data_IF_664248733267
#
_entry.id   IF_664248733267
#
_cell.length_a   1.000
_cell.length_b   1.000
_cell.length_c   1.000
_cell.angle_alpha   90.00
_cell.angle_beta   90.00
_cell.angle_gamma   90.00
#
_symmetry.space_group_name_H-M   'P 1'
#
loop_
_entity.id
_entity.type
_entity.pdbx_description
1 polymer ?
#
# COMPACT_ATOMS: atom_id res chain seq x y z
N UNK A 1 8.80 6.12 8.98
CA UNK A 1 10.46 5.88 8.77
C UNK A 1 10.05 4.64 8.50
N UNK A 2 11.20 4.06 7.61
CA UNK A 2 11.62 2.93 7.04
C UNK A 2 12.69 2.50 8.54
N UNK A 3 13.01 0.90 8.63
CA UNK A 3 14.31 0.81 9.20
C UNK A 3 15.45 1.44 9.60
N UNK A 4 16.08 2.42 7.92
CA UNK A 4 16.68 2.81 7.71
C UNK A 4 16.74 4.54 8.26
N UNK A 5 15.55 4.61 8.74
CA UNK A 5 15.31 6.53 9.31
C UNK A 5 14.77 6.70 8.31
N UNK A 6 14.88 6.18 7.06
CA UNK A 6 14.48 7.54 5.70
C UNK A 6 12.94 7.40 5.80
N UNK A 7 12.34 8.67 4.97
CA UNK A 7 11.13 9.19 4.77
C UNK A 7 11.02 9.06 3.26
N UNK A 8 9.69 8.47 2.93
CA UNK A 8 9.62 8.20 1.75
C UNK A 8 8.29 8.12 1.41
N UNK A 9 8.14 8.92 -0.03
CA UNK A 9 6.49 8.58 -0.67
C UNK A 9 6.00 7.71 -1.29
N UNK A 10 5.09 6.98 -1.82
CA UNK A 10 5.04 6.06 -2.60
C UNK A 10 3.83 6.81 -3.44
N UNK A 11 3.84 6.58 -4.68
CA UNK A 11 3.33 7.77 -5.45
C UNK A 11 2.74 6.34 -6.97
N UNK A 12 1.81 6.70 -7.39
CA UNK A 12 1.69 5.97 -8.35
C UNK A 12 1.50 7.39 -9.37
N UNK A 13 2.91 7.12 -10.67
CA UNK A 13 3.06 7.98 -11.76
C UNK A 13 2.83 7.49 -13.46
N UNK A 14 2.02 8.07 -14.08
CA UNK A 14 2.93 7.64 -15.85
C UNK A 14 3.66 8.32 -16.32
N UNK A 15 4.20 7.47 -17.52
CA UNK A 15 5.78 7.81 -18.03
C UNK A 15 5.24 9.00 -19.35
N UNK A 16 4.13 8.97 -19.36
CA UNK A 16 3.78 10.27 -20.55
C UNK A 16 1.82 9.77 -21.24
N UNK A 17 1.53 8.95 -20.64
CA UNK A 17 -0.38 8.49 -20.89
C UNK A 17 -1.42 8.13 -19.48
N UNK A 18 -2.13 8.67 -19.39
CA UNK A 18 -3.13 8.08 -18.79
C UNK A 18 -3.91 6.86 -17.64
N UNK A 19 -2.71 5.84 -18.59
CA UNK A 19 -3.15 4.41 -18.56
C UNK A 19 -2.77 3.63 -18.32
N UNK A 20 -0.92 3.82 -18.08
CA UNK A 20 0.10 3.31 -17.77
C UNK A 20 0.44 3.58 -16.21
N UNK A 21 -0.09 3.73 -15.61
CA UNK A 21 0.26 3.90 -13.99
C UNK A 21 1.09 2.80 -13.59
N UNK A 22 2.14 3.45 -13.16
CA UNK A 22 3.15 2.36 -11.98
C UNK A 22 3.35 2.94 -10.66
N UNK A 23 3.66 1.89 -9.96
CA UNK A 23 3.96 2.75 -8.39
C UNK A 23 5.30 2.86 -8.29
N UNK A 24 5.48 4.28 -7.75
CA UNK A 24 7.24 4.72 -7.14
C UNK A 24 7.36 4.88 -5.87
N UNK A 25 8.43 4.95 -5.56
CA UNK A 25 9.10 5.40 -4.51
C UNK A 25 9.49 6.48 -4.58
N UNK A 26 9.86 7.20 -3.97
CA UNK A 26 10.09 8.98 -3.64
C UNK A 26 11.09 8.77 -2.45
N UNK A 27 12.22 9.03 -2.23
CA UNK A 27 13.44 9.00 -0.56
C UNK A 27 13.59 10.68 -1.13
N UNK A 28 12.84 10.95 0.76
CA UNK A 28 13.53 12.18 0.88
C UNK A 28 15.24 12.24 2.07
N UNK A 29 16.00 13.20 1.32
CA UNK A 29 17.36 12.68 1.72
C UNK A 29 17.66 13.18 2.98
N UNK A 30 17.11 13.94 3.96
CA UNK A 30 16.83 14.33 5.46
C UNK A 30 14.82 14.50 5.57
N UNK A 31 15.03 14.17 7.23
CA UNK A 31 13.77 13.80 7.99
C UNK A 31 12.75 15.20 8.18
N UNK A 32 13.40 15.99 7.74
CA UNK A 32 13.03 17.33 8.27
C UNK A 32 12.39 18.05 6.61
N UNK A 33 10.66 17.84 6.98
CA UNK A 33 9.86 17.86 5.20
C UNK A 33 9.82 19.77 4.86
N UNK A 34 9.90 20.31 5.79
CA UNK A 34 10.21 21.49 4.88
C UNK A 34 11.15 22.32 3.83
N UNK A 35 12.36 21.47 4.21
CA UNK A 35 13.64 21.44 3.87
C UNK A 35 14.58 20.66 3.34
N UNK A 36 13.91 19.24 2.88
CA UNK A 36 14.20 17.74 2.21
C UNK A 36 14.13 17.89 0.94
N UNK A 37 15.42 17.99 0.06
CA UNK A 37 15.60 17.38 -1.13
C UNK A 37 15.11 16.06 -1.23
N UNK A 38 14.23 15.88 -2.67
CA UNK A 38 13.45 14.50 -2.88
C UNK A 38 14.49 13.62 -4.12
N UNK A 39 14.43 12.41 -3.93
CA UNK A 39 15.12 11.78 -5.12
C UNK A 39 14.28 11.74 -6.60
N UNK A 40 14.78 10.80 -7.46
CA UNK A 40 14.54 10.43 -8.14
C UNK A 40 13.53 9.65 -8.18
N UNK A 41 11.89 8.96 -8.77
CA UNK A 41 11.07 8.25 -8.46
C UNK A 41 11.91 6.48 -8.87
N UNK A 42 12.05 5.97 -8.15
CA UNK A 42 12.31 4.41 -8.29
C UNK A 42 11.28 3.80 -8.34
N UNK A 43 10.87 2.91 -9.80
CA UNK A 43 9.87 2.32 -9.40
C UNK A 43 9.84 0.83 -8.73
N UNK A 44 8.59 0.12 -8.22
CA UNK A 44 8.43 -0.45 -7.05
C UNK A 44 8.51 -2.12 -7.95
N UNK A 45 9.35 -2.60 -7.95
CA UNK A 45 9.64 -3.90 -9.01
C UNK A 45 8.83 -4.81 -8.63
N UNK A 46 7.58 -5.75 -9.40
CA UNK A 46 6.80 -6.81 -9.57
C UNK A 46 6.02 -6.48 -8.80
N UNK A 47 5.67 -5.18 -8.80
CA UNK A 47 4.03 -4.26 -8.73
C UNK A 47 3.44 -4.61 -10.39
N UNK A 48 4.36 -3.76 -11.02
CA UNK A 48 3.92 -3.97 -12.50
C UNK A 48 2.96 -2.45 -13.17
N UNK A 49 2.25 -2.44 -14.01
CA UNK A 49 1.73 -1.48 -14.50
C UNK A 49 0.01 -1.61 -14.11
N UNK A 50 -0.19 -0.42 -14.45
CA UNK A 50 -1.63 -0.46 -14.62
C UNK A 50 -2.54 -0.91 -12.98
N UNK A 51 -1.64 -0.16 -11.96
CA UNK A 51 -1.73 -0.15 -10.54
C UNK A 51 -1.45 0.89 -9.64
N UNK A 52 -2.51 1.38 -8.75
CA UNK A 52 -2.28 2.70 -8.38
C UNK A 52 -3.05 3.12 -6.41
N UNK A 53 -2.91 3.38 -6.22
CA UNK A 53 -3.32 3.95 -4.87
C UNK A 53 -2.39 2.75 -3.56
N UNK A 54 -0.97 2.77 -4.58
CA UNK A 54 -0.19 1.42 -3.37
C UNK A 54 0.16 1.97 -2.10
N UNK A 55 -0.56 1.09 -0.93
CA UNK A 55 -0.11 1.44 0.22
C UNK A 55 0.97 0.24 1.13
N UNK A 56 1.33 0.75 1.40
CA UNK A 56 2.35 -0.24 1.74
C UNK A 56 2.96 0.28 3.18
N UNK A 57 2.84 -0.89 4.32
CA UNK A 57 3.55 -1.20 5.86
C UNK A 57 4.83 -2.08 5.72
N UNK A 58 5.50 -1.55 6.79
CA UNK A 58 6.72 -2.69 7.08
C UNK A 58 6.09 -3.58 8.22
N UNK A 59 6.06 -4.34 8.34
CA UNK A 59 5.88 -5.42 9.81
C UNK A 59 7.08 -7.02 9.68
N UNK A 60 7.77 -6.29 11.07
CA UNK A 60 9.13 -7.39 10.95
C UNK A 60 9.97 -6.74 9.88
N UNK A 61 10.38 -7.81 8.89
CA UNK A 61 11.37 -7.20 8.03
C UNK A 61 10.17 -7.05 6.34
N UNK A 62 9.67 -7.28 6.76
CA UNK A 62 8.33 -7.54 5.60
C UNK A 62 7.84 -6.49 5.04
N UNK A 63 7.76 -5.95 3.85
CA UNK A 63 6.69 -4.97 3.34
C UNK A 63 5.32 -5.69 2.81
N UNK A 64 4.72 -4.68 2.86
CA UNK A 64 3.42 -5.60 2.63
C UNK A 64 2.62 -4.41 1.73
N UNK A 65 2.53 -4.42 0.37
CA UNK A 65 2.02 -3.57 -0.61
C UNK A 65 0.44 -3.98 -0.77
N UNK A 66 -0.45 -3.39 -0.14
CA UNK A 66 -1.85 -3.62 -0.74
C UNK A 66 -2.13 -2.31 -2.26
N UNK A 67 -2.65 -2.74 -3.51
CA UNK A 67 -2.28 -1.83 -4.43
C UNK A 67 -3.69 -2.40 -5.09
N UNK A 68 -4.54 -1.21 -5.91
CA UNK A 68 -5.59 -1.57 -6.77
C UNK A 68 -4.78 -1.76 -8.15
N UNK A 69 -5.70 -2.63 -8.77
CA UNK A 69 -5.53 -2.94 -10.08
C UNK A 69 -6.02 -2.40 -11.13
N UNK A 70 -6.10 -1.76 -11.88
CA UNK A 70 -7.04 -0.66 -12.90
C UNK A 70 -8.13 -1.52 -13.69
N UNK A 71 -7.94 -2.63 -14.23
CA UNK A 71 -8.30 -3.47 -14.99
C UNK A 71 -9.72 -4.36 -14.33
N UNK A 72 -9.00 -4.93 -12.88
CA UNK A 72 -10.56 -5.46 -12.19
C UNK A 72 -11.01 -5.04 -11.75
N UNK A 73 -10.78 -3.65 -11.08
CA UNK A 73 -10.85 -2.92 -10.17
C UNK A 73 -10.70 -3.40 -8.56
N UNK A 74 -10.12 -4.78 -8.54
CA UNK A 74 -9.49 -5.34 -6.85
C UNK A 74 -8.56 -4.78 -6.35
N UNK A 75 -8.61 -4.77 -5.00
CA UNK A 75 -6.93 -4.52 -4.23
C UNK A 75 -6.32 -5.99 -4.50
N UNK A 76 -5.13 -5.74 -4.90
CA UNK A 76 -4.28 -7.13 -4.55
C UNK A 76 -2.97 -6.83 -3.34
N UNK A 77 -3.10 -7.78 -2.98
CA UNK A 77 -1.42 -7.43 -2.16
C UNK A 77 -0.66 -8.68 -2.25
N UNK A 78 1.04 -7.84 -2.01
CA UNK A 78 1.63 -8.39 -2.54
C UNK A 78 3.12 -8.19 -1.23
N UNK A 79 4.35 -8.85 -1.40
CA UNK A 79 5.48 -8.62 -0.34
C UNK A 79 6.42 -8.82 -0.84
N UNK A 80 7.51 -7.75 -0.31
CA UNK A 80 8.67 -7.36 -0.86
C UNK A 80 9.89 -7.57 0.70
N UNK A 81 11.01 -8.09 0.71
CA UNK A 81 11.93 -7.84 1.95
C UNK A 81 12.83 -6.52 1.89
N UNK A 82 12.58 -5.72 0.47
CA UNK A 82 13.06 -4.44 0.37
C UNK A 82 12.06 -3.44 -0.13
N UNK A 83 11.59 -2.44 0.26
CA UNK A 83 10.73 -1.14 0.19
C UNK A 83 10.52 -1.15 -1.34
N UNK A 84 11.88 -1.52 -2.08
CA UNK A 84 11.51 -0.98 -3.67
C UNK A 84 11.08 -2.04 -4.59
N UNK A 85 11.39 -3.35 -3.80
CA UNK A 85 10.94 -4.58 -4.36
C UNK A 85 12.08 -5.44 -4.61
N UNK A 86 12.03 -6.50 -4.93
CA UNK A 86 10.68 -6.89 -6.02
C UNK A 86 9.62 -7.84 -5.02
N UNK A 87 8.66 -6.99 -5.38
CA UNK A 87 7.53 -7.85 -4.95
C UNK A 87 6.44 -8.90 -5.20
N UNK A 88 6.12 -9.57 -4.66
CA UNK A 88 5.65 -11.18 -5.10
C UNK A 88 4.26 -11.14 -4.53
N UNK A 89 3.02 -11.46 -5.86
CA UNK A 89 1.60 -10.72 -5.23
C UNK A 89 1.15 -12.51 -4.52
N UNK A 90 0.66 -11.87 -3.24
CA UNK A 90 -0.10 -13.60 -2.59
C UNK A 90 -1.23 -13.44 -2.45
N UNK A 91 -2.15 -12.14 -2.98
CA UNK A 91 -3.34 -12.50 -3.37
C UNK A 91 -3.99 -11.77 -4.38
N UNK A 92 -4.59 -12.32 -5.36
CA UNK A 92 -5.06 -11.44 -6.57
C UNK A 92 -6.40 -11.23 -6.99
N UNK A 93 -7.28 -10.60 -7.27
CA UNK A 93 -8.66 -10.72 -7.91
C UNK A 93 -9.32 -10.55 -6.47
N UNK A 94 -10.21 -10.75 -6.47
CA UNK A 94 -11.11 -10.87 -5.03
C UNK A 94 -10.67 -12.05 -3.80
N UNK A 95 -9.43 -11.70 -3.28
CA UNK A 95 -8.54 -12.94 -2.37
C UNK A 95 -9.18 -12.53 -1.38
N UNK A 96 -9.70 -11.42 -0.91
CA UNK A 96 -9.98 -11.37 0.60
C UNK A 96 -11.61 -10.51 0.54
N UNK A 97 -12.39 -10.89 -0.71
CA UNK A 97 -14.04 -10.74 -0.76
C UNK A 97 -13.86 -9.17 -0.47
N UNK A 98 -13.42 -8.33 -0.46
CA UNK A 98 -13.57 -7.07 -0.47
C UNK A 98 -14.41 -6.49 -1.70
N UNK A 99 -14.65 -7.19 -2.87
CA UNK A 99 -15.71 -6.70 -4.10
C UNK A 99 -14.81 -5.69 -5.47
N UNK A 100 -14.94 -5.55 -6.27
CA UNK A 100 -14.64 -4.85 -7.26
C UNK A 100 -15.11 -3.65 -7.07
N UNK A 101 -14.09 -1.97 -7.57
CA UNK A 101 -14.66 -0.84 -7.64
C UNK A 101 -14.08 -0.62 -6.65
N UNK A 102 -13.10 -1.22 -5.70
CA UNK A 102 -12.73 -0.16 -4.63
C UNK A 102 -11.55 0.05 -5.09
N UNK A 103 -10.96 1.48 -3.98
CA UNK A 103 -10.02 1.89 -4.29
C UNK A 103 -9.20 2.54 -2.42
N UNK A 104 -7.94 3.06 -2.93
CA UNK A 104 -7.63 4.05 -1.68
C UNK A 104 -7.43 2.84 -0.34
N UNK A 105 -6.51 2.23 -0.89
CA UNK A 105 -6.29 0.88 0.45
C UNK A 105 -5.63 1.47 2.05
N UNK A 106 -5.92 1.27 2.79
CA UNK A 106 -5.14 2.21 4.14
C UNK A 106 -5.44 1.02 5.32
N UNK A 107 -4.07 1.13 6.12
CA UNK A 107 -4.27 -0.08 7.52
C UNK A 107 -4.27 0.67 8.36
N UNK A 108 -5.13 0.17 9.47
CA UNK A 108 -5.91 0.49 11.02
C UNK A 108 -5.21 -0.44 11.89
N UNK A 109 -4.01 -0.11 12.46
CA UNK A 109 -3.58 -1.14 13.75
C UNK A 109 -4.41 -0.87 14.97
N UNK A 110 -4.87 -2.09 15.63
CA UNK A 110 -5.60 -2.03 17.04
C UNK A 110 -4.65 -2.37 17.52
N UNK A 111 -4.52 -1.35 18.77
CA UNK A 111 -3.51 -1.36 19.47
C UNK A 111 -4.26 -2.11 21.15
N UNK A 112 -4.44 -3.91 21.06
CA UNK A 112 -4.92 -4.20 22.36
C UNK A 112 -3.93 -4.06 23.39
N UNK A 113 -4.38 -2.84 24.30
CA UNK A 113 -3.75 -2.90 25.70
C UNK A 113 -4.00 -5.04 26.55
N UNK A 114 -3.65 -5.84 26.80
CA UNK A 114 -4.03 -6.73 27.75
C UNK A 114 -5.27 -7.58 27.51
N UNK A 115 -5.33 -8.17 26.84
CA UNK A 115 -6.22 -9.71 26.73
C UNK A 115 -7.85 -9.18 26.43
N UNK A 116 -8.62 -9.26 25.62
CA UNK A 116 -9.71 -10.21 25.40
C UNK A 116 -10.06 -11.06 24.13
N UNK A 117 -9.59 -12.33 24.02
CA UNK A 117 -10.93 -12.96 23.16
C UNK A 117 -10.76 -12.98 21.74
N UNK A 118 -10.59 -13.46 20.49
CA UNK A 118 -10.68 -13.46 19.10
C UNK A 118 -12.32 -13.24 19.24
N UNK A 119 -12.25 -12.15 18.36
CA UNK A 119 -13.79 -11.23 18.09
C UNK A 119 -13.21 -10.39 16.72
N UNK A 120 -13.75 -10.92 15.32
CA UNK A 120 -13.98 -9.74 14.46
C UNK A 120 -15.54 -9.79 14.28
N UNK A 121 -15.87 -8.25 14.66
CA UNK A 121 -16.79 -7.37 14.28
C UNK A 121 -16.53 -6.83 13.27
N UNK A 122 -17.61 -6.57 12.11
CA UNK A 122 -17.99 -5.55 11.93
C UNK A 122 -19.11 -5.07 12.50
N UNK A 123 -18.71 -3.24 12.40
CA UNK A 123 -19.65 -1.97 12.77
C UNK A 123 -20.92 -2.55 11.27
N UNK A 124 -22.43 -2.61 11.65
CA UNK A 124 -23.57 -2.70 10.86
C UNK A 124 -24.12 -1.15 11.56
N UNK A 125 -24.06 -0.14 10.94
CA UNK A 125 -25.24 0.80 11.37
C UNK A 125 -26.88 -0.01 11.37
N UNK A 126 -27.57 0.23 12.04
CA UNK A 126 -28.81 -0.39 12.20
C UNK A 126 -29.65 1.21 12.36
N UNK A 127 -30.34 1.23 11.02
CA UNK A 127 -31.59 2.05 10.75
C UNK A 127 -32.27 2.40 11.59
N UNK A 128 -32.85 3.20 12.45
CA UNK A 128 -33.83 3.19 13.78
C UNK A 128 -35.44 3.27 12.91
N UNK A 129 -36.34 2.13 12.96
CA UNK A 129 -37.57 2.45 12.51
C UNK A 129 -38.27 3.99 13.61
#
# INVERSE_FOLDING_TARGET
MDSNGSLNVIVSLSPGNYENLKAYAITAANSNLASTAWSAPVELAGIGSNYIDTFIVKIGSTYHAFTKYETTKYIEYATALSLTGPYTFQGTGDWANWGSWVEGPALVFRTSSSEISRHWRTSRYRTKS
#
